data_IF_400708794823
#
_entry.id   IF_400708794823
#
_cell.length_a   1.000
_cell.length_b   1.000
_cell.length_c   1.000
_cell.angle_alpha   90.00
_cell.angle_beta   90.00
_cell.angle_gamma   90.00
#
_symmetry.space_group_name_H-M   'P 1'
#
loop_
_entity.id
_entity.type
_entity.pdbx_description
1 polymer ?
#
# COMPACT_ATOMS: atom_id res chain seq x y z
N UNK A 1 -11.07 34.50 2.68
CA UNK A 1 -11.26 33.56 1.14
C UNK A 1 -12.02 32.91 1.23
N UNK A 2 -12.99 32.09 -0.04
CA UNK A 2 -13.97 31.47 -0.18
C UNK A 2 -13.09 30.15 0.21
N UNK A 3 -13.20 29.23 1.08
CA UNK A 3 -12.76 27.77 0.88
C UNK A 3 -13.35 27.27 0.02
N UNK A 4 -12.20 26.81 -1.05
CA UNK A 4 -12.20 25.98 -2.45
C UNK A 4 -12.77 23.96 -1.73
N UNK A 5 -14.00 23.65 -2.62
CA UNK A 5 -14.12 22.41 -2.44
C UNK A 5 -12.52 21.45 -2.80
N UNK A 6 -12.62 20.47 -1.76
CA UNK A 6 -11.86 19.42 -2.50
C UNK A 6 -12.13 18.60 -3.34
N UNK A 7 -11.15 18.16 -4.79
CA UNK A 7 -11.06 18.00 -6.12
C UNK A 7 -10.56 16.56 -5.78
N UNK A 8 -10.44 15.85 -7.12
CA UNK A 8 -10.03 14.91 -7.36
C UNK A 8 -8.64 14.74 -7.40
N UNK A 9 -7.94 16.24 -7.82
CA UNK A 9 -6.35 16.02 -8.09
C UNK A 9 -5.59 16.37 -7.01
N UNK A 10 -6.87 16.69 -5.45
CA UNK A 10 -6.20 16.90 -4.16
C UNK A 10 -5.95 15.45 -3.43
N UNK A 11 -6.34 14.42 -3.51
CA UNK A 11 -6.32 13.17 -3.46
C UNK A 11 -6.28 12.06 -4.16
N UNK A 12 -6.35 12.53 -5.64
CA UNK A 12 -5.91 11.14 -6.77
C UNK A 12 -4.65 11.80 -7.30
N UNK A 13 -3.88 10.76 -8.05
CA UNK A 13 -3.31 11.20 -8.97
C UNK A 13 -3.36 11.30 -10.58
N UNK A 14 -4.53 12.04 -10.62
CA UNK A 14 -5.14 12.69 -12.11
C UNK A 14 -4.78 13.44 -12.65
N UNK A 15 -4.81 13.56 -13.35
CA UNK A 15 -4.79 14.95 -14.69
C UNK A 15 -5.39 15.41 -15.17
N UNK A 16 -5.73 16.37 -16.24
CA UNK A 16 -7.06 16.97 -17.09
C UNK A 16 -8.08 17.74 -16.41
N UNK A 17 -9.43 17.69 -17.03
CA UNK A 17 -10.82 18.28 -16.36
C UNK A 17 -10.74 17.25 -15.11
N UNK A 18 -10.70 16.15 -15.12
CA UNK A 18 -11.40 15.61 -13.21
C UNK A 18 -10.25 16.04 -12.28
N UNK A 19 -9.21 16.04 -12.24
CA UNK A 19 -8.14 16.93 -11.52
C UNK A 19 -9.36 18.42 -10.64
N UNK A 20 -9.78 18.68 -11.59
CA UNK A 20 -10.53 20.34 -10.88
C UNK A 20 -11.80 19.41 -10.32
N UNK A 21 -12.26 18.80 -10.55
CA UNK A 21 -13.84 18.46 -9.90
C UNK A 21 -14.17 18.20 -9.04
N UNK A 22 -15.13 18.91 -8.42
CA UNK A 22 -15.15 18.11 -6.77
C UNK A 22 -15.74 17.21 -6.70
N UNK A 23 -14.96 16.26 -5.18
CA UNK A 23 -15.48 14.90 -5.29
C UNK A 23 -17.21 15.44 -4.73
N UNK A 24 -17.79 14.27 -5.47
CA UNK A 24 -19.47 14.39 -4.83
C UNK A 24 -19.65 13.32 -3.96
N UNK A 25 -20.62 13.49 -3.12
CA UNK A 25 -21.15 12.36 -2.54
C UNK A 25 -21.63 10.94 -3.45
N UNK A 26 -22.37 11.53 -4.52
CA UNK A 26 -22.93 10.48 -5.28
C UNK A 26 -21.85 9.79 -6.08
N UNK A 27 -20.39 10.21 -6.32
CA UNK A 27 -19.39 9.32 -7.09
C UNK A 27 -18.71 8.09 -5.86
N UNK A 28 -18.42 9.14 -4.63
CA UNK A 28 -18.19 8.46 -3.31
C UNK A 28 -19.10 7.31 -3.28
N UNK A 29 -20.41 6.95 -3.32
CA UNK A 29 -21.19 5.88 -2.88
C UNK A 29 -21.14 5.23 -4.01
N UNK A 30 -21.00 5.43 -5.59
CA UNK A 30 -20.75 4.86 -6.75
C UNK A 30 -19.75 3.83 -6.90
N UNK A 31 -18.24 4.57 -6.11
CA UNK A 31 -16.98 3.95 -5.71
C UNK A 31 -17.07 2.65 -4.97
N UNK A 32 -17.74 3.03 -3.83
CA UNK A 32 -17.96 2.11 -2.81
C UNK A 32 -18.90 1.17 -3.45
N UNK A 33 -19.68 1.39 -4.25
CA UNK A 33 -21.07 0.37 -4.75
C UNK A 33 -19.95 -0.42 -6.23
N UNK A 34 -18.86 0.35 -6.71
CA UNK A 34 -18.15 -0.45 -7.52
C UNK A 34 -17.13 -1.65 -6.88
N UNK A 35 -16.83 -1.09 -6.33
CA UNK A 35 -15.90 -1.87 -5.29
C UNK A 35 -16.28 -3.10 -4.21
N UNK A 36 -17.54 -2.92 -3.93
CA UNK A 36 -18.49 -3.84 -3.34
C UNK A 36 -18.54 -4.84 -4.17
N UNK A 37 -18.84 -4.45 -5.53
CA UNK A 37 -19.67 -5.77 -6.55
C UNK A 37 -18.55 -6.13 -7.14
N UNK A 38 -17.29 -5.73 -7.84
CA UNK A 38 -16.07 -6.29 -7.91
C UNK A 38 -15.45 -7.17 -7.09
N UNK A 39 -15.08 -6.28 -6.04
CA UNK A 39 -14.09 -7.05 -4.86
C UNK A 39 -14.74 -7.75 -3.60
N UNK A 40 -16.10 -8.19 -3.91
CA UNK A 40 -16.92 -7.95 -2.92
C UNK A 40 -16.64 -7.66 -1.28
N UNK A 41 -15.77 -6.74 -0.98
CA UNK A 41 -16.10 -5.78 0.11
C UNK A 41 -15.50 -4.41 -0.57
N UNK A 42 -15.82 -3.47 0.47
CA UNK A 42 -15.12 -2.03 -0.16
C UNK A 42 -13.63 -2.40 0.92
N UNK A 43 -12.51 -1.66 0.46
CA UNK A 43 -11.04 -2.00 0.91
C UNK A 43 -10.86 -0.78 1.86
N UNK A 44 -10.78 -1.01 2.91
CA UNK A 44 -10.91 -0.25 4.27
C UNK A 44 -9.31 1.18 3.81
N UNK A 45 -9.83 2.54 3.79
CA UNK A 45 -8.89 3.04 3.27
C UNK A 45 -8.60 3.36 1.47
N UNK A 46 -9.54 2.32 0.72
CA UNK A 46 -9.47 2.48 -0.85
C UNK A 46 -9.89 3.43 -1.50
N UNK A 47 -9.99 4.03 -2.60
CA UNK A 47 -10.82 4.80 -3.52
C UNK A 47 -11.81 5.54 -3.32
N UNK A 48 -12.76 4.69 -2.48
CA UNK A 48 -14.09 4.90 -1.75
C UNK A 48 -14.21 5.44 -0.91
N UNK A 49 -12.98 4.79 0.43
CA UNK A 49 -13.32 5.45 1.76
C UNK A 49 -12.29 7.07 1.45
N UNK A 50 -11.33 7.27 0.81
CA UNK A 50 -10.99 8.70 0.49
C UNK A 50 -12.04 9.71 -0.32
N UNK A 51 -12.80 9.06 -1.20
CA UNK A 51 -14.26 10.02 -1.34
C UNK A 51 -15.10 9.69 -1.14
N UNK A 52 -15.50 9.26 0.10
CA UNK A 52 -16.13 9.47 1.26
C UNK A 52 -16.17 10.76 2.11
N UNK A 53 -14.61 10.56 2.73
CA UNK A 53 -14.09 11.64 3.32
C UNK A 53 -14.17 12.53 2.84
N UNK A 54 -13.72 12.90 1.45
CA UNK A 54 -13.62 14.57 0.81
C UNK A 54 -15.09 14.94 0.38
N UNK A 55 -16.20 13.95 -0.12
CA UNK A 55 -17.28 14.21 -0.43
C UNK A 55 -18.10 14.86 1.06
N UNK A 56 -18.22 14.19 1.97
CA UNK A 56 -18.25 14.70 3.98
C UNK A 56 -17.79 15.61 3.93
N UNK A 57 -16.39 16.22 3.71
CA UNK A 57 -15.72 17.59 3.35
C UNK A 57 -16.57 18.85 3.25
N UNK A 58 -16.75 18.61 1.44
CA UNK A 58 -17.27 19.43 0.84
C UNK A 58 -19.06 19.76 0.92
N UNK A 59 -19.78 18.84 1.49
CA UNK A 59 -21.05 18.69 2.08
C UNK A 59 -21.14 19.70 3.14
N UNK A 60 -19.92 19.40 4.22
CA UNK A 60 -20.00 20.05 5.53
C UNK A 60 -19.62 21.63 5.09
N UNK A 61 -19.30 22.05 4.53
CA UNK A 61 -18.32 23.10 3.99
C UNK A 61 -19.57 23.72 3.10
N UNK A 62 -20.56 23.74 2.27
CA UNK A 62 -21.35 23.94 1.53
C UNK A 62 -21.53 23.88 0.22
N UNK A 63 -20.46 23.16 -0.24
CA UNK A 63 -19.72 22.99 -1.48
C UNK A 63 -20.73 21.99 -2.41
N UNK A 64 -21.34 21.00 -1.77
CA UNK A 64 -22.16 19.94 -2.43
C UNK A 64 -23.18 20.21 -1.80
N UNK A 65 -24.24 19.34 -2.26
CA UNK A 65 -25.74 19.37 -2.27
C UNK A 65 -25.84 17.52 -1.49
N UNK A 66 -26.41 17.14 0.14
CA UNK A 66 -26.45 15.92 0.41
C UNK A 66 -27.29 14.68 -0.41
N UNK A 67 -28.22 15.56 -1.07
CA UNK A 67 -29.32 14.98 -2.34
C UNK A 67 -29.37 15.65 -3.64
N UNK A 68 -28.56 14.73 -4.42
CA UNK A 68 -28.59 14.35 -6.11
C UNK A 68 -28.66 13.11 -5.95
N UNK A 69 -29.41 12.55 -7.45
CA UNK A 69 -29.72 11.62 -7.88
C UNK A 69 -28.25 10.46 -8.10
N UNK A 70 -28.29 9.07 -8.07
CA UNK A 70 -27.10 8.45 -8.11
C UNK A 70 -26.60 7.87 -9.55
N UNK A 71 -26.71 9.31 -10.46
CA UNK A 71 -26.37 9.34 -11.88
C UNK A 71 -24.72 9.60 -11.27
N UNK A 72 -23.49 8.98 -10.97
CA UNK A 72 -22.15 9.11 -11.00
C UNK A 72 -21.87 9.22 -12.46
N UNK A 73 -21.59 10.01 -12.95
CA UNK A 73 -20.87 9.88 -14.55
C UNK A 73 -19.65 9.72 -14.27
N UNK A 74 -18.92 8.25 -14.71
CA UNK A 74 -17.88 8.28 -15.12
C UNK A 74 -17.02 7.49 -14.07
N UNK A 75 -17.88 7.33 -12.98
CA UNK A 75 -17.36 5.98 -11.95
C UNK A 75 -17.35 4.83 -12.55
N UNK A 76 -16.07 4.20 -12.55
CA UNK A 76 -16.16 2.37 -13.04
C UNK A 76 -15.05 1.88 -12.16
N UNK A 77 -15.30 0.80 -11.82
CA UNK A 77 -14.48 -0.40 -11.34
C UNK A 77 -14.99 -1.47 -12.19
N UNK A 78 -13.37 -2.29 -12.85
CA UNK A 78 -13.65 -3.13 -13.89
C UNK A 78 -12.60 -4.09 -13.32
N UNK A 79 -12.75 -5.28 -13.77
CA UNK A 79 -11.66 -6.33 -13.22
C UNK A 79 -11.44 -6.93 -14.82
N UNK A 80 -10.21 -7.16 -15.00
CA UNK A 80 -9.55 -7.82 -16.09
C UNK A 80 -8.83 -9.03 -15.70
N UNK A 81 -8.69 -10.03 -16.25
CA UNK A 81 -7.88 -11.13 -15.79
C UNK A 81 -6.60 -11.11 -17.42
N UNK A 82 -5.62 -10.91 -16.66
CA UNK A 82 -4.53 -11.45 -17.69
C UNK A 82 -3.38 -12.04 -17.61
N UNK A 83 -3.15 -13.41 -18.71
CA UNK A 83 -2.48 -14.27 -18.02
C UNK A 83 -2.61 -14.97 -16.46
N UNK A 84 -3.85 -14.72 -15.98
CA UNK A 84 -4.27 -15.37 -14.78
C UNK A 84 -4.07 -14.65 -13.91
N UNK A 85 -3.93 -13.13 -13.90
CA UNK A 85 -3.43 -12.39 -12.58
C UNK A 85 -4.66 -11.56 -13.13
N UNK A 86 -5.66 -11.00 -11.59
CA UNK A 86 -6.61 -10.48 -11.65
C UNK A 86 -6.50 -9.16 -11.24
N UNK A 87 -6.54 -8.48 -12.16
CA UNK A 87 -6.48 -6.85 -12.14
C UNK A 87 -7.65 -6.12 -12.20
N UNK A 88 -7.67 -5.43 -10.56
CA UNK A 88 -8.92 -4.32 -11.03
C UNK A 88 -8.57 -2.98 -10.79
N UNK A 89 -9.00 -2.62 -11.39
CA UNK A 89 -8.74 -1.00 -12.18
C UNK A 89 -9.96 -0.22 -11.81
N UNK A 90 -9.86 1.21 -10.95
CA UNK A 90 -10.93 1.89 -10.52
C UNK A 90 -9.71 2.85 -11.55
N UNK A 91 -11.57 3.60 -12.03
CA UNK A 91 -11.23 5.00 -12.89
C UNK A 91 -12.43 5.99 -12.22
N UNK A 92 -12.17 7.32 -12.62
CA UNK A 92 -12.88 8.33 -12.40
C UNK A 92 -12.86 9.06 -14.00
N UNK A 93 -13.63 9.37 -14.95
CA UNK A 93 -13.48 9.52 -16.16
C UNK A 93 -12.36 9.44 -16.48
N UNK A 94 -12.40 7.83 -16.66
CA UNK A 94 -10.98 7.42 -17.53
C UNK A 94 -9.75 7.96 -16.79
N UNK A 95 -9.44 8.06 -15.50
CA UNK A 95 -7.99 8.59 -14.96
C UNK A 95 -8.01 7.43 -13.63
N UNK A 96 -7.31 6.70 -13.79
CA UNK A 96 -7.22 5.70 -12.46
C UNK A 96 -6.66 6.40 -11.68
N UNK A 97 -8.02 6.02 -10.06
CA UNK A 97 -7.70 6.25 -9.05
C UNK A 97 -7.79 5.41 -7.66
N UNK A 98 -7.39 4.12 -8.62
CA UNK A 98 -7.20 2.72 -7.77
C UNK A 98 -6.16 1.66 -8.99
N UNK A 99 -5.40 0.71 -8.72
CA UNK A 99 -5.38 -0.63 -9.01
C UNK A 99 -4.75 -1.85 -8.40
N UNK A 100 -5.71 -2.96 -8.04
CA UNK A 100 -5.34 -3.83 -7.60
C UNK A 100 -5.05 -5.85 -8.32
N UNK A 101 -3.87 -5.96 -7.99
CA UNK A 101 -3.54 -6.73 -8.65
C UNK A 101 -3.52 -8.14 -7.97
N UNK A 102 -4.55 -9.20 -7.86
CA UNK A 102 -4.85 -10.37 -7.21
C UNK A 102 -4.32 -11.72 -7.97
N UNK A 103 -3.42 -12.61 -7.74
CA UNK A 103 -3.68 -13.94 -8.52
C UNK A 103 -5.09 -14.50 -8.62
N UNK A 104 -5.51 -14.29 -9.75
CA UNK A 104 -6.98 -15.31 -9.84
C UNK A 104 -6.33 -17.06 -9.75
N UNK A 105 -7.14 -17.42 -8.55
CA UNK A 105 -7.23 -18.53 -7.84
C UNK A 105 -8.75 -18.81 -8.33
N UNK A 106 -8.37 -18.85 -10.02
CA UNK A 106 -9.91 -19.96 -10.85
C UNK A 106 -9.67 -22.04 -10.33
N UNK A 107 -10.71 -22.21 -9.79
CA UNK A 107 -10.82 -23.61 -9.30
C UNK A 107 -9.84 -24.19 -10.42
N UNK A 108 -9.31 -25.12 -10.16
CA UNK A 108 -9.11 -26.81 -11.04
C UNK A 108 -9.55 -26.88 -12.47
N UNK A 109 -9.02 -26.66 -13.47
CA UNK A 109 -8.97 -27.20 -14.88
C UNK A 109 -7.63 -28.00 -15.36
N UNK A 110 -8.05 -29.33 -15.24
CA UNK A 110 -6.76 -29.81 -15.86
C UNK A 110 -5.99 -29.39 -17.06
N UNK A 111 -4.59 -29.09 -16.71
CA UNK A 111 -3.88 -28.83 -17.55
C UNK A 111 -2.64 -29.87 -17.08
N UNK A 112 -2.30 -30.99 -17.44
CA UNK A 112 -1.34 -31.26 -18.21
C UNK A 112 0.13 -31.85 -17.27
N UNK A 113 0.14 -32.95 -17.06
CA UNK A 113 1.23 -33.73 -15.54
C UNK A 113 2.45 -33.45 -16.66
N UNK A 114 2.92 -32.46 -17.45
CA UNK A 114 4.02 -32.04 -18.12
C UNK A 114 4.83 -30.82 -18.28
N UNK A 115 3.76 -30.11 -17.18
CA UNK A 115 4.12 -28.53 -16.93
C UNK A 115 4.59 -28.30 -15.63
N UNK A 116 4.19 -29.24 -15.25
CA UNK A 116 4.68 -29.52 -13.54
C UNK A 116 6.32 -29.75 -13.07
N UNK A 117 7.12 -29.66 -13.89
CA UNK A 117 8.63 -29.37 -13.61
C UNK A 117 8.99 -28.37 -13.73
N UNK A 118 8.18 -27.27 -13.42
CA UNK A 118 8.74 -25.65 -13.47
C UNK A 118 8.12 -24.86 -12.33
N UNK A 119 7.15 -25.51 -12.35
CA UNK A 119 6.40 -24.87 -10.96
C UNK A 119 6.93 -25.52 -10.03
N UNK A 120 8.64 -25.76 -9.79
CA UNK A 120 8.82 -26.19 -8.90
C UNK A 120 9.59 -24.55 -7.72
N UNK A 121 8.46 -24.61 -6.57
CA UNK A 121 8.54 -23.88 -5.63
C UNK A 121 8.35 -22.22 -5.99
N UNK A 122 7.39 -21.40 -6.12
CA UNK A 122 7.63 -20.20 -5.28
C UNK A 122 7.32 -20.40 -3.90
N UNK A 123 8.92 -20.36 -3.45
CA UNK A 123 9.34 -20.05 -2.06
C UNK A 123 8.07 -19.03 -1.56
N UNK A 124 8.12 -18.68 -0.15
CA UNK A 124 6.90 -18.15 0.21
C UNK A 124 7.95 -16.29 0.31
N UNK A 125 7.53 -15.57 0.24
CA UNK A 125 8.35 -14.53 0.35
C UNK A 125 8.55 -14.01 1.29
N UNK A 126 9.73 -13.90 1.93
CA UNK A 126 10.50 -13.47 3.29
C UNK A 126 9.98 -12.01 3.14
N UNK A 127 10.37 -11.27 4.96
CA UNK A 127 10.60 -10.39 5.55
C UNK A 127 11.59 -9.44 4.43
N UNK A 128 12.75 -10.13 4.43
CA UNK A 128 13.62 -9.59 4.11
C UNK A 128 13.56 -9.50 2.65
N UNK A 129 13.19 -10.45 2.05
CA UNK A 129 12.85 -10.07 0.74
C UNK A 129 11.68 -9.14 0.42
N UNK A 130 10.82 -8.81 1.26
CA UNK A 130 9.88 -7.66 1.42
C UNK A 130 10.22 -6.48 1.92
N UNK A 131 11.75 -6.68 2.54
CA UNK A 131 12.47 -5.34 3.07
C UNK A 131 12.67 -4.77 1.34
N UNK A 132 13.88 -5.67 0.72
CA UNK A 132 14.70 -5.71 -0.55
C UNK A 132 13.49 -4.57 -1.43
N UNK A 133 12.60 -5.43 -1.63
CA UNK A 133 11.53 -4.73 -2.54
C UNK A 133 11.22 -3.33 -2.14
N UNK A 134 11.21 -2.96 -0.75
CA UNK A 134 10.74 -1.12 -0.13
C UNK A 134 12.12 -0.56 -0.80
N UNK A 135 13.60 -1.03 -0.81
CA UNK A 135 14.64 -0.24 -1.68
C UNK A 135 14.07 -0.18 -2.89
N UNK A 136 13.40 -0.93 -3.92
CA UNK A 136 13.09 -0.98 -5.40
C UNK A 136 11.62 0.37 -4.94
N UNK A 137 10.91 0.19 -4.30
CA UNK A 137 9.63 0.73 -4.39
C UNK A 137 9.87 2.20 -3.89
N UNK A 138 10.42 2.16 -3.09
CA UNK A 138 10.50 3.75 -2.29
C UNK A 138 12.00 3.75 -1.91
N UNK A 139 12.64 3.59 -3.16
CA UNK A 139 14.08 3.41 -2.14
C UNK A 139 14.58 4.90 -2.56
N UNK A 140 14.51 5.81 -2.66
CA UNK A 140 14.71 7.68 -2.89
C UNK A 140 13.98 8.03 -1.31
N UNK A 141 13.33 7.33 -0.66
CA UNK A 141 12.29 7.91 0.08
C UNK A 141 13.45 8.11 1.34
N UNK A 142 13.49 8.81 2.34
CA UNK A 142 14.52 9.26 3.10
C UNK A 142 14.14 9.11 3.98
N UNK A 143 15.09 7.98 5.17
CA UNK A 143 14.75 7.07 6.42
C UNK A 143 13.81 7.91 7.42
N UNK A 144 12.84 8.10 8.20
CA UNK A 144 12.40 8.86 9.37
C UNK A 144 12.06 7.90 10.44
N UNK A 145 11.20 8.56 11.79
CA UNK A 145 11.19 7.74 12.77
C UNK A 145 10.37 6.70 12.53
N UNK A 146 9.26 6.41 11.57
CA UNK A 146 8.16 6.11 11.61
C UNK A 146 8.78 4.74 10.84
N UNK A 147 9.61 4.67 9.91
CA UNK A 147 10.08 3.92 9.13
C UNK A 147 10.90 3.07 9.51
N UNK A 148 12.09 3.73 10.42
CA UNK A 148 13.32 2.86 10.99
C UNK A 148 12.25 2.09 12.65
N UNK A 149 11.03 2.52 12.57
CA UNK A 149 10.32 1.83 14.01
C UNK A 149 9.18 0.49 12.95
N UNK A 150 8.94 0.51 11.58
CA UNK A 150 8.53 -0.45 10.88
C UNK A 150 9.98 -1.33 10.46
N UNK A 151 10.52 -1.03 10.00
CA UNK A 151 11.96 -1.65 9.50
C UNK A 151 12.58 -2.64 11.11
N UNK A 152 12.39 -2.33 12.42
CA UNK A 152 12.57 -2.60 13.92
C UNK A 152 11.38 -3.85 14.01
N UNK A 153 10.28 -3.60 13.67
CA UNK A 153 9.02 -4.53 13.75
C UNK A 153 9.52 -5.67 13.06
N UNK A 154 9.76 -5.40 11.33
CA UNK A 154 9.80 -6.47 10.08
C UNK A 154 11.14 -7.34 10.71
N UNK A 155 12.08 -6.79 11.15
CA UNK A 155 13.30 -7.45 11.82
C UNK A 155 12.97 -8.35 12.97
N UNK A 156 12.23 -7.91 13.92
CA UNK A 156 11.75 -8.80 15.38
C UNK A 156 11.14 -9.81 14.70
N UNK A 157 10.58 -9.54 13.78
CA UNK A 157 9.50 -10.77 13.21
C UNK A 157 10.22 -11.84 12.02
N UNK A 158 11.01 -11.12 11.39
CA UNK A 158 11.85 -11.91 10.78
C UNK A 158 13.01 -12.97 11.75
N UNK A 159 13.38 -12.63 12.36
CA UNK A 159 14.46 -13.21 13.47
C UNK A 159 13.76 -14.08 14.94
N UNK A 160 11.92 -13.72 14.70
CA UNK A 160 11.42 -14.22 16.39
C UNK A 160 11.84 -13.75 17.54
N UNK A 161 12.53 -12.81 17.98
CA UNK A 161 13.08 -12.20 18.80
C UNK A 161 13.00 -10.80 19.26
N UNK A 162 12.53 -10.54 20.46
CA UNK A 162 12.16 -8.86 20.49
C UNK A 162 13.58 -7.84 20.49
N UNK A 163 14.85 -8.91 21.04
CA UNK A 163 15.49 -8.23 21.35
C UNK A 163 16.63 -8.41 19.83
N UNK A 164 17.24 -7.15 19.47
CA UNK A 164 17.42 -7.12 18.15
C UNK A 164 19.60 -7.61 18.10
N UNK A 165 20.19 -7.83 17.24
CA UNK A 165 21.84 -7.34 17.44
C UNK A 165 21.89 -6.36 17.23
N UNK A 166 23.40 -5.96 17.73
CA UNK A 166 24.46 -4.86 17.10
C UNK A 166 24.24 -4.59 15.81
N UNK A 167 24.23 -3.83 15.08
CA UNK A 167 24.29 -3.54 13.65
C UNK A 167 23.03 -3.86 13.34
N UNK A 168 22.07 -4.24 13.51
CA UNK A 168 20.59 -4.75 13.30
C UNK A 168 20.06 -3.60 12.17
N UNK A 169 19.40 -3.81 11.43
CA UNK A 169 18.63 -3.25 10.09
C UNK A 169 18.22 -1.98 11.30
N UNK A 170 17.36 -2.08 12.03
CA UNK A 170 16.53 -1.37 13.02
C UNK A 170 17.31 -0.24 13.66
N UNK A 171 18.89 -1.14 13.67
CA UNK A 171 19.83 0.49 14.80
C UNK A 171 20.64 1.30 13.35
N UNK A 172 20.74 0.60 11.98
CA UNK A 172 21.22 1.37 11.41
C UNK A 172 19.88 2.36 11.03
N UNK A 173 18.84 2.18 10.43
CA UNK A 173 17.57 3.26 10.58
C UNK A 173 17.16 4.18 11.41
N UNK A 174 17.73 3.68 13.02
CA UNK A 174 16.95 4.68 13.88
C UNK A 174 18.36 5.75 13.85
N UNK A 175 19.61 5.18 13.95
CA UNK A 175 20.95 6.33 13.26
C UNK A 175 20.79 6.68 11.88
N UNK A 176 20.50 6.69 10.76
CA UNK A 176 19.89 7.11 9.67
C UNK A 176 18.43 8.66 9.95
N UNK A 177 17.25 7.71 10.71
CA UNK A 177 16.47 9.24 11.02
C UNK A 177 16.95 9.87 11.95
N UNK A 178 17.86 9.62 12.81
CA UNK A 178 18.45 10.87 13.78
C UNK A 178 19.22 11.69 13.31
N UNK A 179 20.46 11.26 12.27
CA UNK A 179 20.97 11.72 11.46
C UNK A 179 20.45 12.58 10.79
N UNK A 180 19.15 12.17 9.64
CA UNK A 180 18.11 12.74 8.38
C UNK A 180 17.42 14.00 9.18
N UNK A 181 16.95 13.89 10.60
CA UNK A 181 16.52 14.77 11.45
C UNK A 181 17.18 16.19 11.12
N UNK A 182 18.48 15.88 11.39
CA UNK A 182 19.38 17.14 11.57
C UNK A 182 20.17 17.76 10.63
N UNK A 183 19.65 17.29 9.06
CA UNK A 183 20.40 16.88 8.29
C UNK A 183 19.58 17.85 6.68
N UNK A 184 19.24 18.83 6.47
CA UNK A 184 18.84 19.64 5.99
C UNK A 184 18.41 19.34 4.19
N UNK A 185 19.74 19.06 4.04
CA UNK A 185 19.82 18.93 2.35
C UNK A 185 19.21 17.50 2.36
N UNK A 186 18.44 17.22 1.21
CA UNK A 186 17.66 15.91 1.17
C UNK A 186 18.55 15.15 0.47
N UNK A 187 19.78 15.51 -0.32
CA UNK A 187 20.84 14.85 -1.08
C UNK A 187 21.49 14.08 0.07
N UNK A 188 21.65 14.63 1.26
CA UNK A 188 22.89 13.92 2.24
C UNK A 188 21.94 13.24 3.27
N UNK A 189 20.41 12.52 3.05
CA UNK A 189 19.97 11.71 3.70
C UNK A 189 20.63 10.24 3.79
N UNK A 190 20.07 9.05 4.28
CA UNK A 190 20.19 8.16 4.71
C UNK A 190 18.39 8.08 3.69
N UNK A 191 18.80 6.90 2.67
CA UNK A 191 17.56 6.55 2.04
C UNK A 191 16.97 5.15 2.46
N UNK A 192 16.05 4.54 1.95
CA UNK A 192 15.36 3.17 2.17
C UNK A 192 16.48 2.40 1.39
N UNK A 193 16.70 2.80 0.06
CA UNK A 193 18.18 1.44 -0.83
C UNK A 193 19.13 1.68 0.14
N UNK A 194 19.43 2.67 1.18
CA UNK A 194 20.72 2.64 1.58
C UNK A 194 21.24 1.56 2.80
N UNK A 195 19.80 1.35 3.30
CA UNK A 195 19.45 0.37 4.51
C UNK A 195 19.37 -0.72 3.70
N UNK A 196 18.36 -1.33 3.03
CA UNK A 196 17.36 -2.56 2.82
C UNK A 196 17.63 -3.25 1.65
N UNK A 197 18.51 -2.46 1.36
CA UNK A 197 19.15 -3.39 -0.34
C UNK A 197 19.82 -4.69 -0.19
N UNK A 198 20.06 -5.29 1.13
CA UNK A 198 20.49 -6.16 1.51
C UNK A 198 20.00 -6.86 2.82
N UNK A 199 19.08 -6.68 2.51
CA UNK A 199 18.16 -7.23 4.00
C UNK A 199 17.97 -8.18 4.35
N UNK A 200 17.69 -9.05 2.78
CA UNK A 200 17.49 -11.02 3.20
C UNK A 200 19.02 -11.48 3.95
N UNK A 201 20.01 -10.91 3.16
CA UNK A 201 21.37 -11.29 3.38
C UNK A 201 21.39 -11.05 5.03
N UNK A 202 21.20 -9.94 5.69
CA UNK A 202 21.44 -9.47 6.99
C UNK A 202 20.55 -10.17 8.05
N UNK A 203 19.22 -10.88 6.89
CA UNK A 203 18.23 -11.25 8.06
C UNK A 203 18.44 -12.64 8.71
N UNK A 204 19.68 -13.39 8.90
CA UNK A 204 19.48 -14.57 9.17
C UNK A 204 18.34 -16.06 10.04
N UNK A 205 17.79 -16.80 9.02
CA UNK A 205 16.93 -17.26 9.22
C UNK A 205 15.55 -16.91 9.07
N UNK A 206 15.50 -15.43 7.96
CA UNK A 206 14.18 -14.83 7.76
C UNK A 206 12.79 -15.75 7.15
N UNK A 207 11.97 -15.22 7.78
CA UNK A 207 10.34 -16.09 7.76
C UNK A 207 9.50 -15.24 7.09
N UNK A 208 8.83 -16.13 6.30
CA UNK A 208 7.47 -15.69 5.18
C UNK A 208 7.06 -14.85 6.24
N UNK A 209 6.72 -13.68 5.56
CA UNK A 209 5.87 -13.06 5.64
C UNK A 209 4.26 -13.33 6.21
N UNK A 210 3.70 -13.08 7.31
CA UNK A 210 2.43 -13.43 7.58
C UNK A 210 1.23 -12.07 7.85
N UNK A 211 0.21 -12.37 7.35
CA UNK A 211 -0.91 -11.32 7.99
C UNK A 211 -0.63 -10.97 8.68
N UNK A 212 -0.31 -11.42 10.45
CA UNK A 212 -0.23 -11.23 11.41
C UNK A 212 1.06 -9.84 11.17
N UNK A 213 2.06 -10.45 10.91
CA UNK A 213 3.27 -9.51 11.35
C UNK A 213 2.86 -8.31 10.14
N UNK A 214 2.47 -8.50 9.16
CA UNK A 214 2.07 -7.61 8.47
C UNK A 214 1.46 -6.14 8.66
N UNK A 215 0.24 -6.86 9.67
CA UNK A 215 -0.32 -5.67 10.65
C UNK A 215 0.32 -5.38 11.80
N UNK A 216 0.77 -5.96 12.42
CA UNK A 216 1.53 -5.02 13.66
C UNK A 216 2.72 -4.27 12.87
N UNK A 217 3.81 -4.42 12.31
CA UNK A 217 4.53 -3.56 11.26
C UNK A 217 4.01 -2.24 10.63
N UNK A 218 2.70 -2.69 10.13
CA UNK A 218 1.73 -1.38 9.77
C UNK A 218 1.50 -0.60 10.74
N UNK A 219 0.69 -1.36 12.01
CA UNK A 219 0.70 -0.60 13.41
C UNK A 219 1.98 0.19 13.67
N UNK A 220 3.25 -0.92 13.78
CA UNK A 220 4.42 -0.09 14.70
C UNK A 220 4.96 1.39 13.61
N UNK A 221 4.34 1.57 12.10
CA UNK A 221 5.19 2.88 11.39
C UNK A 221 3.89 3.80 11.50
N UNK A 222 2.58 3.18 12.29
CA UNK A 222 1.56 4.63 12.13
C UNK A 222 2.05 4.98 13.40
N UNK A 223 1.74 4.40 14.36
CA UNK A 223 2.40 4.31 15.88
C UNK A 223 3.47 5.78 16.15
N UNK A 224 4.29 5.71 15.08
CA UNK A 224 5.52 6.42 15.37
C UNK A 224 5.66 7.73 14.12
N UNK A 225 4.71 7.46 13.38
CA UNK A 225 4.26 8.77 12.30
C UNK A 225 3.34 10.02 13.34
N UNK A 226 3.91 11.38 13.19
CA UNK A 226 3.00 11.73 13.92
C UNK A 226 2.06 12.83 13.36
N UNK A 227 1.53 12.17 12.23
CA UNK A 227 0.30 12.35 11.50
C UNK A 227 -0.83 11.08 11.49
N UNK A 228 0.14 10.10 12.18
CA UNK A 228 -0.63 8.27 12.17
C UNK A 228 -0.75 7.68 10.65
N UNK A 229 -0.01 8.16 9.83
CA UNK A 229 0.18 7.93 8.63
C UNK A 229 1.20 6.58 8.09
N UNK A 230 0.58 6.12 7.02
CA UNK A 230 2.02 4.87 6.48
C UNK A 230 2.98 5.39 5.39
N UNK A 231 3.55 5.24 5.11
CA UNK A 231 4.39 5.73 4.28
C UNK A 231 3.96 4.90 2.96
N UNK A 232 3.88 5.44 1.43
CA UNK A 232 3.19 4.82 0.38
C UNK A 232 4.65 4.04 -0.49
N UNK A 233 4.43 3.00 -0.55
CA UNK A 233 5.12 2.42 -1.04
C UNK A 233 6.51 1.87 0.03
N UNK A 234 6.06 2.11 1.29
CA UNK A 234 7.25 1.88 2.70
C UNK A 234 7.22 0.60 2.76
N UNK A 235 7.39 -0.05 4.20
CA UNK A 235 7.67 -0.99 5.45
C UNK A 235 6.28 -1.63 5.19
N UNK A 236 5.25 -1.23 5.30
CA UNK A 236 3.90 -1.82 5.91
C UNK A 236 3.28 -1.68 4.84
N UNK A 237 3.20 -1.01 3.67
CA UNK A 237 2.11 -1.63 2.32
C UNK A 237 2.88 -2.65 2.06
N UNK A 238 4.32 -2.51 1.72
CA UNK A 238 5.16 -4.02 1.13
C UNK A 238 4.93 -5.12 2.00
N UNK A 239 5.08 -4.98 3.19
CA UNK A 239 4.59 -6.29 4.05
C UNK A 239 3.30 -6.79 3.64
N UNK A 240 2.06 -5.98 4.04
CA UNK A 240 0.94 -6.23 3.74
C UNK A 240 0.40 -7.55 2.00
N UNK A 241 1.51 -6.69 1.37
CA UNK A 241 1.44 -6.99 -0.26
C UNK A 241 2.28 -8.29 -0.04
N UNK A 242 3.39 -8.46 0.48
CA UNK A 242 3.68 -10.14 0.28
C UNK A 242 3.28 -10.96 1.09
N UNK A 243 2.19 -10.83 2.62
CA UNK A 243 1.92 -11.86 2.80
C UNK A 243 0.46 -12.02 2.41
N UNK A 244 -0.20 -11.57 1.19
CA UNK A 244 -1.01 -11.51 0.58
C UNK A 244 -0.73 -12.24 -0.48
N UNK A 245 0.67 -12.45 -0.80
CA UNK A 245 1.26 -13.35 -1.88
C UNK A 245 1.64 -14.76 -1.26
N UNK A 246 1.59 -14.65 -0.06
CA UNK A 246 1.92 -15.64 0.55
C UNK A 246 0.62 -16.52 1.11
N UNK A 247 0.21 -17.32 0.07
CA UNK A 247 -0.94 -18.52 0.77
C UNK A 247 -0.84 -19.43 1.50
N UNK A 248 -1.42 -19.48 2.68
CA UNK A 248 -0.60 -20.66 3.53
C UNK A 248 -1.39 -21.81 2.65
N UNK A 249 -0.25 -22.95 2.50
CA UNK A 249 -0.48 -24.00 1.55
C UNK A 249 -1.97 -24.82 2.69
N UNK A 250 -3.26 -25.76 2.21
CA UNK A 250 -3.88 -26.30 2.94
C UNK A 250 -3.15 -27.54 3.44
#
# INVERSE_FOLDING_TARGET
>A
MAEEPVKYGDVFIVSGQVANKPILPEDAAAMEAGERKVMGQSPLFGPASIMQSAASINVHSGHCSPTSNPVSEGVDVTETDIDGIRVITETVHNEVVGQYIEPSVTEANETSAAEQTQIQERESVTIGEALEAVALSAGDHAVDKADAAAIEAAEKRALGTDTLPRGSLAEEAYSAAAWNAQTLRYEFRTTMDDILRDASDKLAHDRPVTHEDAKEILEAEARNDPANAITAGGVGEMMSAAASLNIPKP
#
